data_IF_689319562778
#
_entry.id   IF_689319562778
#
_cell.length_a   1.000
_cell.length_b   1.000
_cell.length_c   1.000
_cell.angle_alpha   90.00
_cell.angle_beta   90.00
_cell.angle_gamma   90.00
#
_symmetry.space_group_name_H-M   'P 1'
#
loop_
_entity.id
_entity.type
_entity.pdbx_description
1 polymer ?
#
# COMPACT_ATOMS: atom_id res chain seq x y z
N UNK A 1 -7.18 -22.90 30.42
CA UNK A 1 -6.13 -22.69 28.96
C UNK A 1 -6.48 -22.59 28.07
N UNK A 2 -6.31 -21.35 27.20
CA UNK A 2 -7.38 -20.92 26.05
C UNK A 2 -5.90 -21.48 25.00
N UNK A 3 -6.51 -22.67 24.15
CA UNK A 3 -6.44 -23.94 23.00
C UNK A 3 -5.55 -22.09 22.18
N UNK A 4 -4.54 -22.73 22.20
CA UNK A 4 -3.78 -21.75 21.07
C UNK A 4 -4.53 -22.28 19.42
N UNK A 5 -5.13 -21.65 19.10
CA UNK A 5 -5.85 -22.21 17.66
C UNK A 5 -4.47 -21.93 16.84
N UNK A 6 -4.16 -23.75 16.38
CA UNK A 6 -3.27 -23.97 15.26
C UNK A 6 -3.26 -23.97 14.47
N UNK A 7 -2.70 -22.39 13.39
CA UNK A 7 -2.90 -22.24 11.84
C UNK A 7 -2.56 -23.39 11.04
N UNK A 8 -3.14 -23.10 9.86
CA UNK A 8 -3.23 -24.64 9.35
C UNK A 8 -1.40 -24.05 8.96
N UNK A 9 -0.71 -25.24 8.12
CA UNK A 9 0.90 -24.68 8.23
C UNK A 9 1.08 -24.09 7.02
N UNK A 10 0.11 -23.77 5.62
CA UNK A 10 0.24 -22.94 4.97
C UNK A 10 0.01 -21.56 5.24
N UNK A 11 -0.97 -21.21 5.70
CA UNK A 11 -0.84 -19.69 6.77
C UNK A 11 -0.13 -19.66 7.24
N UNK A 12 0.42 -20.88 8.77
CA UNK A 12 1.95 -19.95 9.10
C UNK A 12 2.66 -19.70 8.50
N UNK A 13 3.18 -20.78 7.24
CA UNK A 13 4.34 -20.42 6.86
C UNK A 13 4.23 -18.77 6.01
N UNK A 14 2.82 -18.33 5.34
CA UNK A 14 2.93 -16.75 5.03
C UNK A 14 3.00 -15.66 6.50
N UNK A 15 2.42 -15.71 8.02
CA UNK A 15 2.70 -15.08 8.60
C UNK A 15 4.31 -14.81 8.93
N UNK A 16 5.36 -15.73 8.82
CA UNK A 16 6.36 -16.03 8.55
C UNK A 16 7.22 -15.76 7.38
N UNK A 17 6.61 -15.30 6.30
CA UNK A 17 6.97 -15.12 5.40
C UNK A 17 6.81 -12.80 5.12
N UNK A 18 5.78 -12.62 6.01
CA UNK A 18 5.38 -11.34 5.87
C UNK A 18 6.03 -10.41 7.31
N UNK A 19 6.20 -11.41 8.36
CA UNK A 19 7.59 -10.82 9.47
C UNK A 19 9.07 -10.89 8.65
N UNK A 20 9.09 -11.52 7.66
CA UNK A 20 10.48 -11.44 6.88
C UNK A 20 10.78 -10.31 5.86
N UNK A 21 9.41 -10.14 5.31
CA UNK A 21 9.69 -8.71 4.41
C UNK A 21 10.37 -7.46 5.26
N UNK A 22 11.05 -7.19 3.98
CA UNK A 22 12.12 -5.55 4.28
C UNK A 22 11.63 -4.49 4.01
N UNK A 23 10.97 -3.44 4.80
CA UNK A 23 10.42 -2.24 4.33
C UNK A 23 11.46 -1.19 4.64
N UNK A 24 11.17 -0.21 3.69
CA UNK A 24 12.61 0.98 3.68
C UNK A 24 12.10 1.70 4.73
N UNK A 25 13.22 2.20 5.09
CA UNK A 25 13.42 2.87 6.38
C UNK A 25 12.25 3.87 6.80
N UNK A 26 11.73 4.91 5.69
CA UNK A 26 10.61 5.97 5.78
C UNK A 26 8.83 5.10 5.76
N UNK A 27 9.57 4.02 6.01
CA UNK A 27 8.04 3.30 5.96
C UNK A 27 8.28 2.05 7.79
N UNK A 28 6.96 2.97 8.24
CA UNK A 28 6.87 1.99 9.82
C UNK A 28 5.78 0.96 9.38
N UNK A 29 6.05 0.30 9.68
CA UNK A 29 4.95 -1.15 9.29
C UNK A 29 4.51 -1.50 11.20
N UNK A 30 3.13 -2.14 11.01
CA UNK A 30 2.91 -2.37 12.31
C UNK A 30 1.55 -3.77 12.15
N UNK A 31 1.72 -4.63 12.46
CA UNK A 31 0.54 -5.85 12.55
C UNK A 31 -0.87 -5.20 13.50
N UNK A 32 -1.68 -4.74 12.56
CA UNK A 32 -3.28 -5.07 13.24
C UNK A 32 -3.95 -5.69 13.44
N UNK A 33 -5.46 -5.53 14.28
CA UNK A 33 -6.38 -6.53 13.72
C UNK A 33 -6.55 -6.90 12.61
N UNK A 34 -6.90 -7.71 12.05
CA UNK A 34 -7.53 -7.88 10.92
C UNK A 34 -9.38 -7.73 10.54
N UNK A 35 -9.28 -7.41 9.69
CA UNK A 35 -11.17 -7.33 9.25
C UNK A 35 -12.12 -8.57 9.66
N UNK A 36 -12.76 -8.39 10.27
CA UNK A 36 -13.22 -9.99 11.24
C UNK A 36 -13.95 -10.59 9.81
N UNK A 37 -15.43 -11.64 9.68
CA UNK A 37 -15.91 -12.60 8.69
C UNK A 37 -15.60 -12.94 7.09
N UNK A 38 -14.23 -11.94 6.67
CA UNK A 38 -13.75 -12.02 5.37
C UNK A 38 -13.67 -13.64 5.48
N UNK A 39 -12.63 -13.93 5.48
CA UNK A 39 -12.23 -15.65 5.81
C UNK A 39 -11.93 -16.23 6.83
N UNK A 40 -11.66 -17.43 6.50
CA UNK A 40 -11.28 -18.67 8.16
C UNK A 40 -10.04 -17.72 8.94
N UNK A 41 -9.18 -17.49 8.25
CA UNK A 41 -8.06 -16.99 8.95
C UNK A 41 -7.46 -15.64 7.68
N UNK A 42 -7.18 -14.63 9.11
CA UNK A 42 -6.61 -13.18 8.17
C UNK A 42 -5.65 -12.68 9.03
N UNK A 43 -4.86 -11.90 8.43
CA UNK A 43 -3.82 -10.63 8.98
C UNK A 43 -3.73 -10.03 8.55
N UNK A 44 -3.39 -8.48 9.13
CA UNK A 44 -3.40 -7.52 8.49
C UNK A 44 -2.21 -6.51 9.14
N UNK A 45 -1.53 -5.44 8.20
CA UNK A 45 -0.49 -4.44 8.52
C UNK A 45 -1.02 -3.60 8.12
N UNK A 46 -1.27 -2.26 9.61
CA UNK A 46 -0.73 -1.22 8.46
C UNK A 46 0.32 -0.78 8.37
N UNK A 47 0.65 0.59 7.41
CA UNK A 47 1.93 1.32 7.02
C UNK A 47 1.53 2.75 7.03
N UNK A 48 2.31 3.53 7.32
CA UNK A 48 2.66 5.25 7.36
C UNK A 48 4.13 5.19 7.14
N UNK A 49 3.75 6.67 5.68
CA UNK A 49 5.29 6.81 5.44
C UNK A 49 5.42 7.96 6.44
N UNK A 50 7.01 7.65 7.00
CA UNK A 50 7.82 8.90 7.98
C UNK A 50 8.03 10.04 7.53
N UNK A 51 8.01 11.42 7.71
CA UNK A 51 8.65 11.87 7.41
C UNK A 51 9.98 12.24 6.92
N UNK A 52 10.67 12.83 5.99
CA UNK A 52 12.07 12.41 5.66
C UNK A 52 13.03 13.11 6.59
N UNK A 53 12.50 14.55 7.40
CA UNK A 53 13.57 14.72 8.66
C UNK A 53 12.25 15.88 9.40
N UNK A 54 12.58 16.00 11.04
CA UNK A 54 12.39 16.14 12.18
C UNK A 54 12.04 17.75 11.54
N UNK A 55 10.56 18.13 11.42
CA UNK A 55 10.07 19.15 11.14
C UNK A 55 8.68 19.51 10.30
N UNK A 56 8.34 18.96 9.98
CA UNK A 56 7.11 18.84 8.78
C UNK A 56 5.89 18.05 9.28
N UNK A 57 5.25 18.27 9.89
CA UNK A 57 4.41 16.93 10.16
C UNK A 57 3.37 16.89 8.74
N UNK A 58 3.68 16.00 8.15
CA UNK A 58 3.03 15.75 6.67
C UNK A 58 2.53 14.04 6.91
N UNK A 59 1.07 14.26 6.62
CA UNK A 59 0.89 12.93 6.58
C UNK A 59 1.18 12.47 5.06
N UNK A 60 2.18 11.59 4.74
CA UNK A 60 2.89 10.99 3.53
C UNK A 60 1.80 10.12 3.08
N UNK A 61 1.92 9.11 3.17
CA UNK A 61 0.71 8.21 2.58
C UNK A 61 0.47 7.12 3.77
N UNK A 62 -0.50 6.55 3.81
CA UNK A 62 -0.98 5.34 4.76
C UNK A 62 -1.51 4.43 3.67
N UNK A 63 -1.27 3.25 4.51
CA UNK A 63 -1.87 2.26 4.02
C UNK A 63 -2.56 0.85 4.69
N UNK A 64 -3.17 0.16 4.23
CA UNK A 64 -3.58 -0.95 4.63
C UNK A 64 -3.50 -2.42 3.81
N UNK A 65 -3.11 -3.29 4.52
CA UNK A 65 -2.79 -4.67 3.69
C UNK A 65 -3.05 -5.89 4.48
N UNK A 66 -4.26 -6.32 3.87
CA UNK A 66 -5.50 -7.69 4.53
C UNK A 66 -4.54 -8.87 3.66
N UNK A 67 -4.28 -10.10 4.30
CA UNK A 67 -4.18 -11.72 4.23
C UNK A 67 -5.13 -12.12 4.38
N UNK A 68 -6.36 -12.71 3.27
CA UNK A 68 -7.06 -13.61 3.67
C UNK A 68 -6.86 -14.63 2.94
N UNK A 69 -6.55 -15.94 4.08
CA UNK A 69 -6.64 -17.72 3.54
C UNK A 69 -7.55 -18.10 3.76
N UNK A 70 -7.92 -18.87 3.15
CA UNK A 70 -9.21 -19.78 2.65
C UNK A 70 -8.76 -21.23 2.64
N UNK A 71 -8.63 -22.47 3.26
CA UNK A 71 -8.36 -23.72 2.88
C UNK A 71 -9.01 -24.47 1.59
N UNK A 72 -10.47 -24.08 1.61
CA UNK A 72 -11.33 -24.22 0.78
C UNK A 72 -10.87 -23.41 -0.83
N UNK A 73 -10.40 -22.89 -0.77
CA UNK A 73 -9.76 -22.17 -2.20
C UNK A 73 -10.84 -21.44 -2.65
N UNK A 74 -11.96 -20.32 -2.30
CA UNK A 74 -12.88 -19.77 -3.28
C UNK A 74 -12.54 -19.13 -4.67
N UNK A 75 -13.97 -19.78 -5.62
CA UNK A 75 -13.44 -19.95 -6.98
C UNK A 75 -13.40 -18.32 -7.23
N UNK A 76 -13.83 -17.55 -6.89
CA UNK A 76 -13.82 -15.92 -6.64
C UNK A 76 -12.46 -15.67 -6.62
N UNK A 77 -11.42 -15.46 -5.64
CA UNK A 77 -10.39 -15.89 -5.73
C UNK A 77 -9.45 -16.38 -6.51
N UNK A 78 -9.12 -18.01 -7.10
CA UNK A 78 -8.62 -18.23 -7.87
C UNK A 78 -7.12 -18.87 -7.33
N UNK A 79 -7.33 -18.99 -5.93
CA UNK A 79 -6.10 -19.05 -4.33
C UNK A 79 -6.70 -19.44 -3.81
N UNK A 80 -6.19 -20.34 -2.33
CA UNK A 80 -6.34 -20.51 -1.22
C UNK A 80 -5.96 -18.95 -0.54
N UNK A 81 -5.25 -17.76 -1.12
CA UNK A 81 -4.91 -16.76 -0.50
C UNK A 81 -5.90 -15.40 -1.52
N UNK A 82 -6.00 -14.09 -0.80
CA UNK A 82 -6.40 -13.54 -1.01
C UNK A 82 -5.94 -12.23 -0.57
N UNK A 83 -5.44 -11.20 -0.97
CA UNK A 83 -4.87 -9.89 -0.48
C UNK A 83 -5.90 -9.12 -1.08
N UNK A 84 -6.35 -7.94 0.28
CA UNK A 84 -6.87 -6.61 -0.33
C UNK A 84 -6.03 -5.53 0.62
N UNK A 85 -6.11 -4.40 -0.12
CA UNK A 85 -5.15 -3.58 -0.08
C UNK A 85 -5.72 -2.33 -0.32
N UNK A 86 -5.49 -1.48 0.53
CA UNK A 86 -5.80 0.61 0.77
C UNK A 86 -4.81 1.08 0.72
N UNK A 87 -4.63 1.75 0.17
CA UNK A 87 -3.53 3.15 -0.06
C UNK A 87 -4.50 4.50 -0.30
N UNK A 88 -3.41 5.35 0.85
CA UNK A 88 -4.19 6.68 0.31
C UNK A 88 -2.77 7.83 0.71
N UNK A 89 -3.11 8.77 -0.18
CA UNK A 89 -1.78 9.80 0.17
C UNK A 89 -2.47 10.96 -0.41
N UNK A 90 -2.18 12.08 0.32
CA UNK A 90 -2.18 13.67 -0.09
C UNK A 90 -1.34 14.09 -1.03
N UNK A 91 -2.21 15.26 -2.12
CA UNK A 91 -1.94 15.28 -3.80
C UNK A 91 -1.78 16.77 -3.60
N UNK A 92 -1.03 17.38 -4.18
CA UNK A 92 -1.07 19.18 -4.60
C UNK A 92 -2.31 18.63 -6.02
N UNK A 93 -2.97 19.65 -5.39
CA UNK A 93 -3.90 20.13 -6.46
C UNK A 93 -4.01 20.30 -7.67
N UNK A 94 -2.62 20.52 -8.03
CA UNK A 94 -2.28 20.15 -9.89
C UNK A 94 -2.16 19.21 -10.30
N UNK A 95 -1.51 18.15 -9.61
CA UNK A 95 -1.55 16.84 -9.48
C UNK A 95 -2.74 16.19 -9.50
N UNK A 96 -4.06 16.46 -8.43
CA UNK A 96 -5.06 15.91 -8.75
C UNK A 96 -5.89 16.10 -9.73
N UNK A 97 -5.63 16.96 -10.44
CA UNK A 97 -6.56 17.25 -12.03
C UNK A 97 -5.90 16.36 -12.87
N UNK A 98 -4.91 15.65 -13.38
CA UNK A 98 -3.74 14.59 -13.73
C UNK A 98 -5.06 13.99 -14.36
N UNK A 99 -4.90 13.51 -16.19
CA UNK A 99 -6.29 12.64 -16.27
C UNK A 99 -5.42 10.74 -16.09
N UNK A 100 -4.24 11.04 -16.34
CA UNK A 100 -3.15 9.84 -16.03
C UNK A 100 -3.11 9.42 -14.92
N UNK A 101 -3.21 10.13 -13.48
CA UNK A 101 -3.21 10.13 -12.41
C UNK A 101 -3.29 8.48 -11.81
N UNK A 102 -4.24 7.94 -12.12
CA UNK A 102 -5.20 7.00 -11.56
C UNK A 102 -4.52 5.76 -12.51
N UNK A 103 -4.38 5.78 -13.55
CA UNK A 103 -3.54 4.53 -14.35
C UNK A 103 -1.93 4.57 -13.84
N UNK A 104 -1.06 5.61 -14.03
CA UNK A 104 -0.04 5.31 -13.15
C UNK A 104 -0.10 5.05 -11.81
N UNK A 105 -1.17 5.14 -11.04
CA UNK A 105 -0.83 4.87 -9.69
C UNK A 105 -1.62 2.90 -9.69
N UNK A 106 -2.21 2.86 -10.38
CA UNK A 106 -2.47 1.06 -10.76
C UNK A 106 -0.89 0.32 -11.32
N UNK A 107 -0.60 1.54 -12.23
CA UNK A 107 0.30 0.84 -12.71
C UNK A 107 1.79 0.92 -12.02
N UNK A 108 2.03 1.56 -10.86
CA UNK A 108 3.14 1.77 -9.71
C UNK A 108 2.68 0.25 -9.04
N UNK A 109 1.54 -0.17 -8.70
CA UNK A 109 1.59 -1.23 -7.84
C UNK A 109 1.43 -2.17 -8.83
N UNK A 110 1.14 -2.82 -9.82
CA UNK A 110 1.60 -4.11 -10.72
C UNK A 110 3.00 -3.89 -10.75
N UNK A 111 3.97 -2.70 -11.34
CA UNK A 111 4.78 -3.01 -11.42
C UNK A 111 6.20 -3.04 -10.07
N UNK A 112 5.52 -2.82 -9.30
CA UNK A 112 6.21 -3.08 -7.35
C UNK A 112 6.22 -4.27 -7.29
N UNK A 113 4.83 -5.24 -7.41
CA UNK A 113 4.85 -6.48 -7.67
C UNK A 113 5.28 -7.07 -8.12
N UNK A 114 5.83 -7.39 -9.63
CA UNK A 114 6.22 -7.53 -10.64
C UNK A 114 8.05 -7.08 -10.81
N UNK A 115 8.81 -6.26 -10.09
CA UNK A 115 9.96 -5.94 -9.76
C UNK A 115 10.38 -6.81 -8.87
N UNK A 116 10.00 -6.98 -7.78
CA UNK A 116 10.04 -8.13 -6.79
C UNK A 116 9.42 -9.96 -6.80
N UNK A 117 9.25 -10.11 -8.04
CA UNK A 117 8.96 -11.58 -8.47
C UNK A 117 7.84 -11.80 -7.46
N UNK A 118 6.74 -11.30 -7.25
CA UNK A 118 5.92 -11.52 -6.61
C UNK A 118 4.53 -12.22 -7.62
N UNK A 119 4.70 -13.34 -7.04
CA UNK A 119 3.26 -14.65 -8.31
C UNK A 119 1.90 -14.19 -7.65
N UNK A 120 0.85 -13.61 -8.50
CA UNK A 120 -0.46 -13.27 -8.29
C UNK A 120 -0.86 -13.48 -9.72
N UNK A 121 -2.32 -13.85 -9.22
CA UNK A 121 -3.58 -13.82 -10.23
C UNK A 121 -4.32 -12.76 -9.64
N UNK A 122 -5.63 -12.65 -10.71
CA UNK A 122 -6.83 -11.87 -10.18
C UNK A 122 -6.29 -10.56 -9.66
N UNK A 123 -5.29 -9.49 -10.09
CA UNK A 123 -5.23 -8.36 -9.31
C UNK A 123 -6.44 -7.34 -10.03
N UNK A 124 -7.20 -6.71 -9.37
CA UNK A 124 -8.24 -5.43 -9.52
C UNK A 124 -7.78 -4.92 -8.79
N UNK A 125 -8.65 -3.41 -9.02
CA UNK A 125 -8.50 -2.32 -8.04
C UNK A 125 -9.68 -0.88 -8.54
N UNK A 126 -9.53 -0.25 -7.80
CA UNK A 126 -10.07 1.24 -8.27
C UNK A 126 -8.94 2.30 -7.31
N UNK A 127 -8.48 3.01 -8.10
CA UNK A 127 -7.93 4.48 -7.73
C UNK A 127 -9.02 5.75 -8.00
N UNK A 128 -9.43 6.22 -6.74
CA UNK A 128 -10.46 7.60 -6.66
C UNK A 128 -9.31 8.71 -6.28
N UNK A 129 -9.80 9.83 -7.28
CA UNK A 129 -9.46 10.87 -6.97
C UNK A 129 -10.00 11.90 -6.40
N UNK A 130 -9.92 12.42 -4.99
CA UNK A 130 -11.14 13.60 -4.21
C UNK A 130 -10.09 14.81 -4.39
N UNK A 131 -11.12 15.94 -5.08
CA UNK A 131 -10.59 17.22 -5.20
C UNK A 131 -11.59 17.89 -4.52
N UNK A 132 -11.15 18.56 -3.35
CA UNK A 132 -11.63 19.68 -3.00
C UNK A 132 -11.80 21.16 -3.34
N UNK A 133 -12.83 21.85 -2.93
CA UNK A 133 -12.20 23.19 -2.90
C UNK A 133 -12.71 24.25 -1.54
N UNK A 134 -12.26 24.62 -1.31
CA UNK A 134 -12.51 25.37 0.03
C UNK A 134 -13.79 26.65 -0.39
N UNK A 135 -14.62 27.23 0.43
CA UNK A 135 -15.62 27.72 0.44
C UNK A 135 -15.91 28.58 1.78
N UNK A 136 -15.88 29.76 2.32
CA UNK A 136 -16.26 30.52 3.08
C UNK A 136 -15.32 30.30 4.34
N UNK A 137 -15.73 29.66 5.33
CA UNK A 137 -14.45 29.70 6.87
C UNK A 137 -13.49 28.85 5.97
N UNK A 138 -13.60 27.64 5.40
CA UNK A 138 -12.29 27.05 4.77
C UNK A 138 -11.44 27.63 3.09
N UNK A 139 -12.31 28.58 3.04
CA UNK A 139 -11.93 29.57 1.68
C UNK A 139 -10.27 29.79 2.05
N UNK A 140 -10.10 29.69 3.31
CA UNK A 140 -8.37 29.86 3.81
C UNK A 140 -7.39 29.39 3.78
N UNK A 141 -8.46 27.77 3.38
CA UNK A 141 -7.34 26.67 3.10
C UNK A 141 -7.23 25.90 1.93
N UNK A 142 -7.84 26.95 0.98
CA UNK A 142 -7.30 26.47 -0.59
C UNK A 142 -8.08 25.31 -0.55
N UNK A 143 -7.93 24.77 -2.01
CA UNK A 143 -7.96 23.50 -2.92
C UNK A 143 -7.40 22.67 -2.06
N UNK A 144 -7.86 21.35 -1.82
CA UNK A 144 -6.99 19.81 -1.90
C UNK A 144 -7.13 19.09 -2.72
N UNK A 145 -6.30 18.17 -2.48
CA UNK A 145 -6.44 16.85 -4.00
C UNK A 145 -5.72 15.35 -2.52
N UNK A 146 -6.49 14.53 -3.05
CA UNK A 146 -6.49 13.13 -2.55
C UNK A 146 -6.36 11.82 -3.87
N UNK A 147 -5.70 10.93 -3.28
CA UNK A 147 -5.96 9.42 -4.23
C UNK A 147 -6.00 8.61 -2.99
N UNK A 148 -6.73 7.95 -3.53
CA UNK A 148 -7.14 6.78 -2.72
C UNK A 148 -7.19 5.28 -3.76
N UNK A 149 -6.01 4.19 -3.29
CA UNK A 149 -6.31 2.64 -4.04
C UNK A 149 -6.65 1.64 -3.06
N UNK A 150 -7.93 1.13 -3.89
CA UNK A 150 -8.13 -0.17 -3.52
C UNK A 150 -8.23 -1.24 -4.40
N UNK A 151 -7.41 -1.93 -3.83
CA UNK A 151 -6.58 -3.21 -4.30
C UNK A 151 -7.05 -4.68 -4.21
N UNK A 152 -6.93 -5.61 -4.52
CA UNK A 152 -7.36 -6.80 -4.35
C UNK A 152 -6.20 -7.81 -5.78
N UNK A 153 -5.50 -8.84 -5.26
CA UNK A 153 -4.87 -9.63 -5.61
C UNK A 153 -4.57 -11.19 -5.12
N UNK A 154 -4.75 -12.10 -5.76
CA UNK A 154 -4.30 -13.39 -5.23
C UNK A 154 -3.10 -14.09 -5.21
N UNK A 155 -2.39 -13.89 -3.89
CA UNK A 155 -0.95 -14.66 -4.35
C UNK A 155 -1.15 -16.36 -4.91
N UNK A 156 0.04 -16.77 -5.50
CA UNK A 156 -0.01 -18.05 -5.82
C UNK A 156 0.77 -19.19 -4.83
N UNK A 157 1.25 -18.58 -3.55
CA UNK A 157 2.08 -19.79 -2.57
C UNK A 157 2.04 -18.67 -1.51
N UNK A 158 2.27 -19.59 -0.60
CA UNK A 158 2.57 -19.09 0.53
C UNK A 158 3.51 -17.95 1.14
N UNK A 159 4.11 -18.11 0.20
CA UNK A 159 5.81 -16.75 0.43
C UNK A 159 5.54 -15.60 -0.38
N UNK A 160 4.33 -14.46 0.89
CA UNK A 160 4.26 -13.55 0.67
C UNK A 160 4.90 -12.21 0.92
N UNK A 161 6.06 -12.42 0.76
CA UNK A 161 7.47 -11.39 1.30
C UNK A 161 6.99 -10.45 0.35
N UNK A 162 6.99 -11.05 -0.90
CA UNK A 162 7.31 -9.91 -2.60
C UNK A 162 6.17 -8.81 -2.21
N UNK A 163 4.80 -9.76 -1.62
CA UNK A 163 3.36 -9.31 -1.84
C UNK A 163 3.30 -7.63 -1.41
N UNK A 164 3.91 -7.73 0.31
CA UNK A 164 3.97 -7.30 1.39
C UNK A 164 5.09 -5.77 0.69
N UNK A 165 6.32 -6.45 0.60
CA UNK A 165 7.70 -5.45 0.16
C UNK A 165 7.23 -4.18 -1.58
N UNK A 166 6.03 -5.37 -2.30
CA UNK A 166 5.75 -4.06 -3.64
C UNK A 166 4.69 -3.21 -2.85
N UNK A 167 4.15 -4.00 -1.92
CA UNK A 167 2.79 -2.98 -1.22
C UNK A 167 3.77 -1.58 -0.59
N UNK A 168 4.76 -2.28 -0.02
CA UNK A 168 5.03 -0.50 0.97
C UNK A 168 5.79 0.10 -0.11
N UNK A 169 6.44 -0.48 -1.11
CA UNK A 169 6.87 0.63 -2.43
C UNK A 169 5.79 1.30 -2.99
N UNK A 170 4.61 0.93 -3.29
CA UNK A 170 3.54 1.51 -3.70
C UNK A 170 3.30 3.20 -2.69
N UNK A 171 2.91 2.89 -1.09
CA UNK A 171 3.04 3.51 -0.86
C UNK A 171 4.05 4.88 -0.68
N UNK A 172 5.03 4.47 -0.61
CA UNK A 172 6.56 5.42 -0.86
C UNK A 172 6.30 6.06 -2.15
N UNK A 173 5.66 5.20 -3.40
CA UNK A 173 5.48 6.15 -4.31
C UNK A 173 4.37 7.61 -4.53
N UNK A 174 3.75 6.53 -3.71
CA UNK A 174 1.97 7.57 -3.52
C UNK A 174 2.58 8.53 -2.84
N UNK A 175 3.43 8.75 -1.73
CA UNK A 175 4.10 9.85 -0.91
C UNK A 175 5.00 10.35 -1.59
N UNK A 176 5.10 10.20 -3.01
CA UNK A 176 6.26 11.41 -3.86
C UNK A 176 7.91 10.63 -3.36
N UNK A 177 8.16 9.46 -2.76
CA UNK A 177 9.22 9.38 -2.60
C UNK A 177 9.61 7.82 -3.81
N UNK A 178 10.96 8.58 -4.42
CA UNK A 178 11.27 7.97 -5.98
C UNK A 178 11.30 6.17 -5.07
N UNK A 179 10.73 5.37 -5.95
CA UNK A 179 11.33 3.74 -6.68
C UNK A 179 12.96 3.46 -5.90
N UNK A 180 12.84 2.27 -5.12
CA UNK A 180 14.18 1.80 -5.37
C UNK A 180 15.25 1.40 -6.23
N UNK A 181 14.75 1.37 -7.63
CA UNK A 181 15.29 0.44 -8.45
C UNK A 181 16.90 1.11 -8.90
N UNK A 182 17.12 0.02 -8.84
CA UNK A 182 19.07 0.04 -9.36
C UNK A 182 20.16 1.41 -10.14
N UNK A 183 20.68 2.40 -9.53
CA UNK A 183 21.47 2.66 -9.86
C UNK A 183 20.85 4.74 -10.73
N UNK A 184 19.89 5.03 -9.95
CA UNK A 184 19.85 6.53 -9.74
C UNK A 184 19.67 7.16 -8.99
N UNK A 185 20.71 7.93 -8.32
CA UNK A 185 20.94 8.61 -7.38
C UNK A 185 20.21 9.82 -7.35
N UNK A 186 19.25 10.13 -7.37
CA UNK A 186 18.09 11.30 -7.01
C UNK A 186 18.98 12.65 -6.63
N UNK A 187 18.98 13.15 -7.76
CA UNK A 187 20.32 14.56 -7.85
C UNK A 187 18.66 15.55 -6.78
N UNK A 188 19.52 16.46 -5.62
CA UNK A 188 18.18 17.21 -5.06
C UNK A 188 17.84 18.27 -5.84
N UNK A 189 16.68 18.36 -5.78
CA UNK A 189 15.80 19.22 -5.94
C UNK A 189 16.71 20.70 -5.61
N UNK A 190 17.21 21.62 -5.58
CA UNK A 190 17.62 22.92 -5.63
C UNK A 190 16.64 23.41 -5.36
N UNK A 191 15.76 24.26 -4.57
CA UNK A 191 14.69 24.88 -3.97
C UNK A 191 15.46 26.32 -4.52
N UNK A 192 14.85 27.17 -5.46
CA UNK A 192 15.16 28.19 -5.65
C UNK A 192 14.51 29.32 -4.64
N UNK A 193 15.61 29.60 -3.50
CA UNK A 193 14.88 31.07 -2.81
C UNK A 193 14.77 32.15 -3.35
N UNK A 194 13.50 32.40 -3.86
CA UNK A 194 13.21 33.78 -4.02
C UNK A 194 13.06 34.88 -2.90
N UNK A 195 14.28 35.45 -3.25
CA UNK A 195 14.20 36.92 -2.16
C UNK A 195 13.14 37.91 -2.98
#
# INVERSE_FOLDING_TARGET
>A
MSESAEHPPEFAAALDALRRARHRDDLVVSEIPAPGSLAPYATALSADVAPPTHGIDSELGTGRFVLLYDPDEPEAWGSRFRIVCFAEAPLEPEIGIDPFLADVAWSWLVDALDARGARYVAASGTATKILSTGFGELARQGDGARIELRASWSPLDSDVTAHVEGWGELLCMLAGLPPRAEGVTVLPRRRSRRG
#
